data_IF_150476098745
#
_entry.id   IF_150476098745
#
_cell.length_a   1.000
_cell.length_b   1.000
_cell.length_c   1.000
_cell.angle_alpha   90.00
_cell.angle_beta   90.00
_cell.angle_gamma   90.00
#
_symmetry.space_group_name_H-M   'P 1'
#
loop_
_entity.id
_entity.type
_entity.pdbx_description
1 polymer ?
#
# COMPACT_ATOMS: atom_id res chain seq x y z
N UNK A 1 -13.30 -28.02 -7.17
CA UNK A 1 -11.87 -27.40 -6.73
C UNK A 1 -11.92 -25.81 -6.32
N UNK A 2 -12.79 -25.67 -5.20
CA UNK A 2 -12.78 -24.31 -4.42
C UNK A 2 -11.75 -23.38 -4.34
N UNK A 3 -10.90 -22.51 -4.99
CA UNK A 3 -9.62 -22.02 -4.98
C UNK A 3 -10.27 -20.90 -4.03
N UNK A 4 -10.40 -21.53 -2.71
CA UNK A 4 -10.00 -20.44 -1.20
C UNK A 4 -9.45 -19.58 -1.74
N UNK A 5 -10.04 -17.87 -2.44
CA UNK A 5 -8.84 -16.78 -2.78
C UNK A 5 -8.33 -16.32 -1.29
N UNK A 6 -6.84 -16.15 -1.59
CA UNK A 6 -6.10 -15.97 0.05
C UNK A 6 -6.10 -14.08 -0.23
N UNK A 7 -6.91 -14.41 0.47
CA UNK A 7 -7.38 -12.36 0.86
C UNK A 7 -6.53 -11.51 1.26
N UNK A 8 -5.40 -12.01 1.91
CA UNK A 8 -4.46 -11.19 2.37
C UNK A 8 -2.68 -11.99 2.15
N UNK A 9 -2.11 -10.75 1.64
CA UNK A 9 -0.83 -11.50 0.73
C UNK A 9 0.41 -11.80 1.95
N UNK A 10 1.33 -12.20 2.70
CA UNK A 10 2.12 -12.54 3.38
C UNK A 10 3.31 -11.47 3.46
N UNK A 11 3.80 -11.18 4.30
CA UNK A 11 5.06 -10.70 4.89
C UNK A 11 4.86 -8.67 4.36
N UNK A 12 3.28 -8.30 4.67
CA UNK A 12 2.79 -7.05 4.24
C UNK A 12 1.74 -6.79 5.26
N UNK A 13 1.17 -5.20 5.13
CA UNK A 13 0.22 -5.05 5.74
C UNK A 13 -0.96 -5.20 4.45
N UNK A 14 -1.96 -5.26 4.88
CA UNK A 14 -3.61 -5.36 3.80
C UNK A 14 -4.24 -4.66 4.73
N UNK A 15 -5.14 -3.65 3.79
CA UNK A 15 -6.34 -3.23 5.06
C UNK A 15 -7.52 -4.08 4.55
N UNK A 16 -8.49 -4.92 5.33
CA UNK A 16 -9.66 -5.40 5.54
C UNK A 16 -10.87 -4.77 5.14
N UNK A 17 -11.05 -4.33 3.85
CA UNK A 17 -12.57 -3.26 4.31
C UNK A 17 -13.41 -4.07 5.05
N UNK A 18 -13.61 -5.53 4.87
CA UNK A 18 -14.44 -5.93 5.88
C UNK A 18 -15.16 -5.80 7.30
N UNK A 19 -13.82 -5.69 7.69
CA UNK A 19 -13.39 -5.72 9.53
C UNK A 19 -12.81 -4.06 9.42
N UNK A 20 -12.80 -3.58 8.35
CA UNK A 20 -12.50 -1.90 8.68
C UNK A 20 -10.71 -2.01 9.68
N UNK A 21 -10.27 -2.78 9.42
CA UNK A 21 -8.64 -3.10 10.40
C UNK A 21 -7.65 -3.31 9.47
N UNK A 22 -6.20 -2.96 9.91
CA UNK A 22 -5.01 -3.42 8.61
C UNK A 22 -4.84 -4.88 9.38
N UNK A 23 -4.34 -5.65 8.20
CA UNK A 23 -4.02 -6.91 8.28
C UNK A 23 -2.61 -7.44 8.33
N UNK A 24 -1.62 -7.75 9.11
CA UNK A 24 -0.13 -8.20 8.43
C UNK A 24 -0.30 -9.60 9.01
N UNK A 25 0.05 -10.09 7.90
CA UNK A 25 0.05 -11.53 7.64
C UNK A 25 1.91 -12.18 7.33
N UNK A 26 1.76 -12.83 8.44
CA UNK A 26 3.22 -13.64 8.40
C UNK A 26 3.17 -15.08 8.02
N UNK A 27 4.18 -15.79 8.23
CA UNK A 27 4.81 -16.88 8.15
C UNK A 27 5.28 -17.66 8.79
N UNK A 28 4.55 -18.31 9.82
CA UNK A 28 5.62 -18.68 10.79
C UNK A 28 5.30 -20.23 11.52
N UNK A 29 6.29 -21.13 11.50
CA UNK A 29 6.39 -22.53 11.52
C UNK A 29 4.81 -22.93 10.84
N UNK A 30 5.47 -22.76 9.22
CA UNK A 30 4.53 -23.15 8.41
C UNK A 30 2.70 -22.95 8.38
N UNK A 31 2.15 -21.82 9.36
CA UNK A 31 1.24 -21.16 9.88
C UNK A 31 1.16 -19.81 9.57
N UNK A 32 -0.30 -19.29 9.11
CA UNK A 32 0.03 -17.80 8.64
C UNK A 32 -0.64 -17.00 10.15
N UNK A 33 -0.04 -16.40 10.71
CA UNK A 33 -0.21 -15.19 12.08
C UNK A 33 -0.97 -13.96 11.34
N UNK A 34 -1.56 -13.92 11.79
CA UNK A 34 -2.53 -12.35 11.87
C UNK A 34 -2.02 -11.35 12.82
N UNK A 35 -1.62 -10.46 12.28
CA UNK A 35 -1.72 -9.14 13.63
C UNK A 35 -2.49 -7.98 13.11
N UNK A 36 -3.80 -7.96 13.62
CA UNK A 36 -4.57 -7.02 13.72
C UNK A 36 -4.21 -5.78 14.05
N UNK A 37 -4.55 -4.41 13.51
CA UNK A 37 -4.69 -3.15 14.07
C UNK A 37 -5.91 -1.78 13.55
N UNK A 38 -6.46 -0.94 14.02
CA UNK A 38 -7.28 -0.16 13.71
C UNK A 38 -6.70 1.12 13.30
N UNK A 39 -5.18 1.11 13.55
CA UNK A 39 -4.45 2.73 13.28
C UNK A 39 -4.06 2.27 11.69
N UNK A 40 -3.74 3.23 10.45
CA UNK A 40 -2.91 2.74 9.96
C UNK A 40 -1.33 2.62 9.94
N UNK A 41 -0.41 1.73 9.11
CA UNK A 41 0.73 1.61 9.23
C UNK A 41 1.20 2.36 8.95
N UNK A 42 2.74 2.87 9.46
CA UNK A 42 3.84 3.95 9.70
C UNK A 42 4.29 3.57 7.88
N UNK A 43 4.28 2.10 7.52
CA UNK A 43 4.75 2.17 5.97
C UNK A 43 2.90 3.23 4.96
N UNK A 44 2.66 2.95 5.25
CA UNK A 44 1.43 3.44 4.57
C UNK A 44 1.23 5.12 5.12
N UNK A 45 1.82 5.34 5.90
CA UNK A 45 1.55 6.96 6.57
C UNK A 45 2.29 7.47 5.72
N UNK A 46 3.75 6.45 5.62
CA UNK A 46 5.27 7.71 5.09
C UNK A 46 4.12 7.83 3.82
N UNK A 47 4.29 6.30 2.90
CA UNK A 47 3.59 6.43 1.76
C UNK A 47 2.36 7.49 0.84
N UNK A 48 1.68 7.56 1.71
CA UNK A 48 0.56 8.65 1.89
C UNK A 48 1.12 10.59 1.70
N UNK A 49 2.58 10.56 2.74
CA UNK A 49 3.25 11.69 2.71
C UNK A 49 3.79 11.76 1.52
N UNK A 50 4.81 10.51 1.25
CA UNK A 50 5.68 11.10 -0.35
C UNK A 50 4.71 11.23 -1.40
N UNK A 51 3.56 10.61 -1.45
CA UNK A 51 2.03 11.27 -2.54
C UNK A 51 2.22 12.52 -2.43
N UNK A 52 2.06 13.33 -0.54
CA UNK A 52 1.23 15.09 -0.67
C UNK A 52 2.60 15.20 -1.38
N UNK A 53 4.22 14.91 -0.98
CA UNK A 53 5.28 15.55 -1.32
C UNK A 53 5.79 15.92 -3.15
N UNK A 54 5.19 14.28 -3.52
CA UNK A 54 5.28 14.88 -4.68
C UNK A 54 4.45 15.16 -5.70
N UNK A 55 3.23 15.41 -5.06
CA UNK A 55 1.92 16.01 -5.80
C UNK A 55 2.22 17.36 -5.39
N UNK A 56 2.60 18.26 -4.83
CA UNK A 56 3.04 19.97 -4.31
C UNK A 56 4.29 19.77 -5.40
N UNK A 57 5.37 18.79 -5.24
CA UNK A 57 6.28 19.32 -6.27
C UNK A 57 5.79 19.37 -7.98
N UNK A 58 5.13 18.53 -8.25
CA UNK A 58 4.38 18.17 -9.68
C UNK A 58 3.80 19.77 -9.85
N UNK A 59 2.97 20.24 -8.71
CA UNK A 59 2.26 21.45 -9.14
C UNK A 59 2.93 22.58 -9.65
N UNK A 60 4.46 22.54 -8.73
CA UNK A 60 5.25 23.92 -8.79
C UNK A 60 6.54 23.81 -10.33
N UNK A 61 6.10 22.25 -10.80
CA UNK A 61 7.39 21.97 -11.41
C UNK A 61 7.56 22.16 -12.95
N UNK A 62 7.92 23.26 -13.41
CA UNK A 62 7.60 23.71 -15.08
C UNK A 62 8.31 23.06 -16.06
N UNK A 63 9.53 22.36 -15.03
CA UNK A 63 10.40 21.62 -16.32
C UNK A 63 9.73 20.13 -16.47
N UNK A 64 9.24 19.46 -18.10
CA UNK A 64 8.56 18.99 -18.45
C UNK A 64 9.31 17.29 -17.89
N UNK A 65 10.68 17.34 -18.35
CA UNK A 65 11.52 15.89 -17.94
C UNK A 65 11.31 16.16 -16.39
N UNK A 66 11.55 17.14 -15.36
CA UNK A 66 11.30 16.93 -14.13
C UNK A 66 9.99 15.87 -13.89
N UNK A 67 8.90 16.95 -14.77
CA UNK A 67 7.62 16.65 -14.16
C UNK A 67 7.42 15.63 -14.49
N UNK A 68 7.83 14.56 -15.50
CA UNK A 68 7.71 13.48 -15.86
C UNK A 68 7.97 12.39 -14.91
N UNK A 69 9.59 12.65 -14.29
CA UNK A 69 9.94 11.53 -13.36
C UNK A 69 8.93 11.82 -12.15
N UNK A 70 8.83 13.09 -11.50
CA UNK A 70 7.38 13.38 -10.49
C UNK A 70 6.25 12.21 -10.49
N UNK A 71 5.70 12.30 -11.59
CA UNK A 71 4.83 11.80 -12.13
C UNK A 71 4.84 9.53 -12.22
N UNK A 72 6.26 9.39 -12.76
CA UNK A 72 6.36 8.16 -12.21
C UNK A 72 6.74 7.48 -10.68
N UNK A 73 7.26 8.62 -10.22
CA UNK A 73 7.26 8.06 -8.73
C UNK A 73 5.64 7.88 -8.21
N UNK A 74 5.16 8.67 -8.46
CA UNK A 74 3.58 9.01 -7.53
C UNK A 74 2.84 8.02 -7.96
N UNK A 75 3.30 7.39 -9.30
CA UNK A 75 2.44 5.98 -10.20
C UNK A 75 2.77 4.89 -9.23
N UNK A 76 4.11 4.83 -9.09
CA UNK A 76 5.17 3.32 -8.47
C UNK A 76 4.27 3.37 -6.89
N UNK A 77 3.75 4.76 -5.73
CA UNK A 77 3.36 4.63 -5.19
C UNK A 77 2.23 4.22 -4.74
N UNK A 78 1.61 5.03 -5.68
CA UNK A 78 0.00 4.44 -5.91
C UNK A 78 -0.31 2.99 -6.43
N UNK A 79 0.50 2.64 -7.08
CA UNK A 79 0.36 0.88 -7.13
C UNK A 79 0.73 0.31 -5.77
N UNK A 80 1.90 0.81 -5.13
CA UNK A 80 1.91 0.34 -3.80
C UNK A 80 1.00 0.30 -2.69
N UNK A 81 0.24 1.18 -2.43
CA UNK A 81 -1.12 1.33 -2.18
C UNK A 81 -1.96 0.62 -2.38
N UNK A 82 -2.36 1.05 -3.64
CA UNK A 82 -3.22 -0.41 -4.25
C UNK A 82 -3.42 -1.66 -3.49
N UNK A 83 -2.06 -2.11 -3.85
CA UNK A 83 -1.75 -3.54 -3.35
C UNK A 83 -2.09 -3.98 -1.72
N UNK A 84 -2.22 -2.75 -1.05
CA UNK A 84 -1.97 -2.73 0.13
C UNK A 84 -3.62 -3.03 0.39
N UNK A 85 -4.75 -1.77 -0.05
CA UNK A 85 -6.01 -2.56 -0.17
C UNK A 85 -6.51 -2.97 -0.86
N UNK A 86 -6.06 -3.82 -1.95
CA UNK A 86 -6.74 -4.99 -2.85
C UNK A 86 -6.65 -5.98 -1.92
N UNK A 87 -7.92 -6.89 -1.39
CA UNK A 87 -7.97 -8.14 -1.60
C UNK A 87 -8.13 -8.65 -3.24
N UNK A 88 -7.09 -9.74 -3.78
CA UNK A 88 -7.52 -10.09 -5.09
C UNK A 88 -8.35 -11.11 -4.95
#
# INVERSE_FOLDING_TARGET
>A
MIFMRRLHKLNRWNYSQKSGKWVYVELSDGKRKYTYRTEPPEQFLELTKKITTLNKRLMNTEDPEENKEIYEKLMKISQELQKMGKPE
#
